data_IF_277767251454
#
_entry.id   IF_277767251454
#
_cell.length_a   1.000
_cell.length_b   1.000
_cell.length_c   1.000
_cell.angle_alpha   90.00
_cell.angle_beta   90.00
_cell.angle_gamma   90.00
#
_symmetry.space_group_name_H-M   'P 1'
#
loop_
_entity.id
_entity.type
_entity.pdbx_description
1 polymer ?
#
# COMPACT_ATOMS: atom_id res chain seq x y z
N UNK A 1 -7.01 23.21 -10.16
CA UNK A 1 -6.09 23.40 -9.13
C UNK A 1 -4.99 22.03 -9.01
N UNK A 2 -3.74 21.99 -8.81
CA UNK A 2 -2.68 21.22 -9.13
C UNK A 2 -2.66 20.05 -7.59
N UNK A 3 -3.19 19.17 -7.39
CA UNK A 3 -3.96 18.17 -6.65
C UNK A 3 -2.33 17.61 -5.69
N UNK A 4 -2.14 17.82 -4.55
CA UNK A 4 -1.66 17.34 -3.91
C UNK A 4 -1.29 15.84 -3.28
N UNK A 5 -0.16 15.14 -3.18
CA UNK A 5 0.13 13.70 -3.22
C UNK A 5 1.30 13.33 -2.09
N UNK A 6 0.81 12.68 -1.30
CA UNK A 6 2.06 11.85 -0.56
C UNK A 6 1.67 10.56 -0.78
N UNK A 7 2.89 10.11 -0.95
CA UNK A 7 3.58 8.56 -0.95
C UNK A 7 4.64 8.09 0.09
N UNK A 8 3.80 7.48 1.14
CA UNK A 8 4.62 6.51 2.01
C UNK A 8 5.24 5.43 1.25
N UNK A 9 6.72 5.14 1.25
CA UNK A 9 7.17 4.37 0.18
C UNK A 9 7.56 4.55 -0.55
N UNK A 10 7.47 6.31 -1.19
CA UNK A 10 7.69 6.99 -2.24
C UNK A 10 9.09 6.68 -2.69
N UNK A 11 9.92 6.44 -1.70
CA UNK A 11 11.63 6.00 -2.45
C UNK A 11 11.61 4.82 -3.06
N UNK A 12 11.10 3.44 -2.74
CA UNK A 12 10.92 2.62 -2.88
C UNK A 12 10.86 2.00 -4.54
N UNK A 13 11.23 0.80 -5.17
CA UNK A 13 11.11 0.68 -6.21
C UNK A 13 9.88 0.92 -7.55
N UNK A 14 8.66 0.57 -6.83
CA UNK A 14 7.42 0.85 -7.61
C UNK A 14 6.96 2.26 -6.68
N UNK A 15 7.41 2.71 -5.53
CA UNK A 15 6.79 4.08 -5.03
C UNK A 15 7.93 5.33 -6.37
N UNK A 16 8.99 5.46 -6.18
CA UNK A 16 9.54 6.12 -6.89
C UNK A 16 9.09 6.44 -8.35
N UNK A 17 8.91 4.85 -9.05
CA UNK A 17 8.13 5.28 -10.28
C UNK A 17 6.78 5.77 -10.49
N UNK A 18 6.22 5.43 -9.18
CA UNK A 18 4.66 6.33 -9.43
C UNK A 18 4.72 7.44 -9.05
N UNK A 19 5.98 8.01 -8.09
CA UNK A 19 6.14 9.49 -8.30
C UNK A 19 6.58 9.96 -9.26
N UNK A 20 7.19 9.79 -9.80
CA UNK A 20 7.60 10.33 -11.24
C UNK A 20 6.43 10.36 -12.06
N UNK A 21 5.76 9.22 -12.33
CA UNK A 21 4.71 9.24 -13.16
C UNK A 21 3.54 10.02 -13.04
N UNK A 22 3.32 10.42 -11.42
CA UNK A 22 2.03 11.29 -11.48
C UNK A 22 2.61 12.62 -11.03
N UNK A 23 4.01 12.75 -10.67
CA UNK A 23 4.40 13.73 -11.15
C UNK A 23 4.58 14.28 -12.54
N UNK A 24 4.40 13.77 -13.66
CA UNK A 24 4.85 14.36 -14.72
C UNK A 24 3.31 14.57 -15.64
N UNK A 25 2.30 13.95 -14.98
CA UNK A 25 0.83 14.17 -15.31
C UNK A 25 0.42 15.76 -14.70
N UNK A 26 1.71 16.58 -13.69
CA UNK A 26 1.01 17.62 -13.16
C UNK A 26 0.74 17.76 -11.90
N UNK A 27 0.71 16.92 -10.55
CA UNK A 27 0.54 16.49 -9.19
C UNK A 27 1.48 17.12 -8.77
N UNK A 28 1.24 17.64 -8.23
CA UNK A 28 2.82 17.79 -6.80
C UNK A 28 2.90 16.74 -6.18
N UNK A 29 3.90 16.08 -6.00
CA UNK A 29 3.76 14.78 -5.44
C UNK A 29 5.49 14.90 -4.26
N UNK A 30 4.83 14.30 -3.53
CA UNK A 30 6.22 14.04 -2.39
C UNK A 30 6.23 12.24 -2.04
N UNK A 31 7.09 11.96 -2.48
CA UNK A 31 7.82 10.37 -1.99
C UNK A 31 8.46 10.49 -0.59
N UNK A 32 8.26 9.36 0.64
CA UNK A 32 8.34 9.82 1.76
C UNK A 32 9.52 8.00 1.69
N UNK A 33 10.54 7.59 2.43
CA UNK A 33 11.18 6.82 2.87
C UNK A 33 10.68 6.54 4.25
N UNK A 34 11.42 5.50 5.05
CA UNK A 34 11.24 5.01 6.34
C UNK A 34 12.23 5.82 7.39
N UNK A 35 13.11 6.94 6.37
CA UNK A 35 14.00 7.34 6.78
C UNK A 35 13.86 8.74 7.15
N UNK A 36 12.37 9.43 6.37
CA UNK A 36 11.86 10.69 6.44
C UNK A 36 10.64 10.54 7.63
N UNK A 37 10.17 9.56 7.81
CA UNK A 37 9.01 8.99 8.60
C UNK A 37 9.09 7.52 9.23
N UNK A 38 8.50 7.96 10.07
CA UNK A 38 8.37 6.33 10.84
C UNK A 38 6.78 6.02 10.66
N UNK A 39 5.85 5.19 9.68
CA UNK A 39 4.75 5.20 10.08
C UNK A 39 4.14 4.10 11.38
N UNK A 40 5.07 4.29 11.99
CA UNK A 40 4.74 2.90 13.14
C UNK A 40 4.83 4.67 14.55
N UNK A 41 4.93 5.62 14.07
CA UNK A 41 4.56 6.55 14.64
C UNK A 41 3.56 7.30 14.43
N UNK A 42 2.59 8.10 15.40
CA UNK A 42 1.38 8.76 15.01
C UNK A 42 2.11 10.32 14.61
N UNK A 43 3.08 10.72 15.91
CA UNK A 43 3.66 11.97 15.81
C UNK A 43 3.93 12.78 14.77
N UNK A 44 4.68 11.50 13.96
CA UNK A 44 5.55 11.94 12.71
C UNK A 44 4.74 11.96 11.71
N UNK A 45 3.93 10.95 11.49
CA UNK A 45 2.76 10.58 9.99
C UNK A 45 1.74 12.00 10.34
N UNK A 46 1.62 12.54 11.60
CA UNK A 46 0.67 13.72 11.56
C UNK A 46 1.26 14.94 11.50
N UNK A 47 2.55 15.22 11.59
CA UNK A 47 3.31 16.19 11.26
C UNK A 47 3.64 16.38 9.70
N UNK A 48 3.78 14.93 8.95
CA UNK A 48 3.83 15.31 7.62
C UNK A 48 2.46 16.13 6.80
N UNK A 49 1.38 15.10 7.32
CA UNK A 49 0.21 15.57 7.04
C UNK A 49 -0.58 16.82 7.44
N UNK A 50 0.28 17.57 8.44
CA UNK A 50 -0.22 19.31 8.92
C UNK A 50 0.63 20.02 8.09
N UNK A 51 2.25 19.57 7.43
CA UNK A 51 2.61 20.33 6.73
C UNK A 51 2.34 20.28 5.57
N UNK A 52 2.05 19.15 4.67
CA UNK A 52 1.71 18.97 3.18
C UNK A 52 0.06 18.95 3.16
N UNK A 53 -0.71 18.94 4.01
CA UNK A 53 -2.04 19.09 3.50
C UNK A 53 -2.63 18.25 2.41
N UNK A 54 -2.14 17.19 2.31
CA UNK A 54 -2.16 16.42 0.97
C UNK A 54 -3.87 16.16 0.42
N UNK A 55 -4.32 16.31 -0.64
CA UNK A 55 -5.28 15.75 -1.04
C UNK A 55 -5.53 14.66 -1.10
N UNK A 56 -4.62 13.74 -1.53
CA UNK A 56 -4.38 12.54 -1.94
C UNK A 56 -3.07 11.49 -1.41
N UNK A 57 -3.62 10.70 -0.53
CA UNK A 57 -2.16 9.42 0.31
C UNK A 57 -2.66 8.39 -0.34
N UNK A 58 -1.54 8.01 -0.84
CA UNK A 58 -0.88 6.45 -1.09
C UNK A 58 0.09 6.09 -0.44
N UNK A 59 -0.37 4.96 0.70
CA UNK A 59 0.21 4.12 1.33
C UNK A 59 1.03 2.63 0.88
N UNK A 60 2.24 3.08 0.32
CA UNK A 60 3.31 1.71 -0.15
C UNK A 60 4.23 1.12 0.90
N UNK A 61 3.93 1.96 1.97
CA UNK A 61 4.84 1.66 2.80
C UNK A 61 4.69 -0.12 3.37
N UNK A 62 5.87 -0.86 3.49
CA UNK A 62 5.19 -2.17 3.89
C UNK A 62 6.86 -2.86 4.40
N UNK A 63 6.58 -4.03 5.43
CA UNK A 63 7.54 -4.77 5.69
C UNK A 63 7.01 -6.41 5.74
N UNK A 64 8.34 -7.08 4.81
CA UNK A 64 7.90 -8.26 4.94
C UNK A 64 9.03 -8.85 5.92
N UNK A 65 8.37 -10.49 6.19
CA UNK A 65 9.44 -11.35 6.89
C UNK A 65 9.21 -12.46 6.56
N UNK A 66 9.31 -13.15 5.86
CA UNK A 66 9.09 -15.06 5.61
C UNK A 66 9.29 -15.94 6.57
N UNK A 67 8.25 -16.20 7.38
CA UNK A 67 8.90 -17.29 8.51
C UNK A 67 7.28 -18.29 8.37
N UNK A 68 8.01 -19.45 8.93
CA UNK A 68 6.58 -20.70 9.39
C UNK A 68 6.64 -20.15 10.50
N UNK A 69 5.08 -20.35 11.08
CA UNK A 69 4.55 -19.82 12.13
C UNK A 69 4.88 -20.52 13.36
N UNK A 70 5.58 -21.97 12.99
CA UNK A 70 6.04 -22.77 14.88
C UNK A 70 7.53 -22.52 14.75
N UNK A 71 8.00 -21.62 13.38
CA UNK A 71 9.61 -20.68 13.91
C UNK A 71 9.34 -19.29 15.06
N UNK A 72 8.25 -19.18 14.69
CA UNK A 72 8.07 -17.87 15.78
C UNK A 72 8.11 -18.03 17.11
N UNK A 73 8.72 -19.57 17.57
CA UNK A 73 9.03 -19.57 19.01
C UNK A 73 10.89 -19.16 19.09
N UNK A 74 11.41 -19.13 17.86
CA UNK A 74 12.79 -18.30 17.74
C UNK A 74 12.52 -16.86 17.81
N UNK A 75 13.21 -16.29 19.09
CA UNK A 75 12.98 -14.35 19.07
C UNK A 75 13.34 -13.80 17.89
N UNK A 76 14.24 -13.86 16.94
CA UNK A 76 14.32 -12.75 15.87
C UNK A 76 13.55 -13.18 15.35
N UNK A 77 12.98 -14.45 14.71
CA UNK A 77 11.84 -14.43 13.44
C UNK A 77 10.37 -13.97 14.63
N UNK A 78 10.62 -14.02 15.81
CA UNK A 78 9.46 -13.23 16.28
C UNK A 78 9.30 -12.00 16.62
N UNK A 79 10.36 -11.27 16.61
CA UNK A 79 10.38 -9.30 16.20
C UNK A 79 10.59 -9.13 15.02
N UNK A 80 11.16 -10.12 14.28
CA UNK A 80 10.58 -9.74 12.59
C UNK A 80 9.07 -9.85 12.34
N UNK A 81 8.37 -10.63 12.69
CA UNK A 81 6.90 -10.60 12.65
C UNK A 81 6.28 -9.39 13.09
N UNK A 82 6.54 -8.98 14.77
CA UNK A 82 5.97 -8.00 15.03
C UNK A 82 6.26 -6.86 14.87
N UNK A 83 7.27 -6.41 14.01
CA UNK A 83 7.92 -5.32 12.80
C UNK A 83 7.06 -5.43 11.63
N UNK A 84 6.40 -6.32 11.17
CA UNK A 84 5.71 -6.66 10.05
C UNK A 84 4.20 -6.33 10.30
N UNK A 85 3.47 -6.99 11.08
CA UNK A 85 2.80 -6.16 12.09
C UNK A 85 2.23 -4.92 12.48
N UNK A 86 3.21 -4.04 13.22
CA UNK A 86 3.73 -2.91 13.41
C UNK A 86 3.69 -2.16 12.16
N UNK A 87 4.24 -2.35 10.91
CA UNK A 87 4.44 -1.46 10.22
C UNK A 87 2.96 -1.54 9.40
N UNK A 88 2.50 -2.70 8.98
CA UNK A 88 1.83 -3.10 8.06
C UNK A 88 -0.17 -2.93 8.62
N UNK A 89 -0.25 -2.87 10.00
CA UNK A 89 -1.29 -2.83 10.26
C UNK A 89 -1.38 -1.30 11.31
N UNK A 90 -0.43 -1.15 12.08
CA UNK A 90 -0.81 0.23 13.49
C UNK A 90 -0.31 1.51 12.32
N UNK A 91 1.01 1.13 11.47
CA UNK A 91 1.12 2.11 10.69
C UNK A 91 0.10 2.39 9.67
N UNK A 92 -0.41 1.66 9.32
CA UNK A 92 -1.81 2.10 8.26
C UNK A 92 -2.48 2.58 8.87
N UNK A 93 -2.88 1.96 9.65
CA UNK A 93 -4.13 2.83 10.57
C UNK A 93 -3.51 4.36 10.92
N UNK A 94 -2.06 4.63 11.47
CA UNK A 94 -1.95 6.01 11.72
C UNK A 94 -1.84 6.67 10.47
N UNK A 95 -1.46 6.51 9.46
CA UNK A 95 -1.68 7.38 7.95
C UNK A 95 -3.10 7.54 7.58
N UNK A 96 -3.93 7.09 8.07
CA UNK A 96 -5.58 6.90 7.48
C UNK A 96 -6.20 7.91 8.51
N UNK A 97 -5.95 7.93 9.75
CA UNK A 97 -6.23 8.61 11.25
C UNK A 97 -5.88 10.03 11.28
N UNK A 98 -4.16 10.23 10.50
CA UNK A 98 -4.06 11.39 10.44
C UNK A 98 -4.59 11.95 8.85
N UNK A 99 -4.65 11.61 7.78
CA UNK A 99 -5.07 11.97 6.54
C UNK A 99 -6.78 12.65 6.76
N UNK A 100 -7.26 12.20 7.74
CA UNK A 100 -9.21 12.23 7.87
C UNK A 100 -9.47 13.12 7.93
N UNK A 101 -8.85 14.19 8.93
CA UNK A 101 -9.11 15.57 9.90
C UNK A 101 -9.03 16.71 8.69
N UNK A 102 -8.48 17.15 7.65
CA UNK A 102 -8.16 17.75 7.06
C UNK A 102 -8.92 17.33 5.78
N UNK A 103 -8.81 16.23 5.37
CA UNK A 103 -9.73 15.45 3.95
C UNK A 103 -11.40 15.87 4.14
N UNK A 104 -11.83 15.38 5.37
CA UNK A 104 -13.17 15.86 5.85
C UNK A 104 -13.48 16.96 6.10
N UNK A 105 -12.45 17.95 6.43
CA UNK A 105 -12.70 19.40 6.46
C UNK A 105 -12.92 20.33 5.11
N UNK A 106 -12.17 19.58 4.15
CA UNK A 106 -12.19 20.28 2.45
C UNK A 106 -12.66 19.42 1.95
N UNK A 107 -13.79 18.56 2.20
CA UNK A 107 -14.72 17.75 1.84
C UNK A 107 -14.22 16.75 0.36
N UNK A 108 -12.91 16.29 0.36
CA UNK A 108 -12.15 15.82 -0.51
C UNK A 108 -11.08 14.93 0.03
N UNK A 109 -10.86 13.72 -0.60
CA UNK A 109 -9.71 12.63 -0.11
C UNK A 109 -10.18 11.74 -1.05
N UNK A 110 -8.72 11.31 -1.00
CA UNK A 110 -8.09 9.72 -1.86
C UNK A 110 -7.35 8.98 -0.67
N UNK A 111 -7.73 7.96 -0.19
CA UNK A 111 -6.53 7.08 0.52
C UNK A 111 -6.48 5.88 -0.28
N UNK A 112 -5.59 5.43 -0.25
CA UNK A 112 -5.19 4.38 -1.20
C UNK A 112 -3.87 3.67 -0.69
N UNK A 113 -4.69 2.30 -0.06
CA UNK A 113 -3.44 1.30 0.52
C UNK A 113 -3.27 0.31 -0.33
N UNK A 114 -2.11 -0.19 0.10
CA UNK A 114 -1.79 -1.48 -0.39
C UNK A 114 -1.88 -2.47 0.29
N UNK A 115 -2.46 -3.44 -0.59
CA UNK A 115 -2.29 -5.04 0.06
C UNK A 115 -1.82 -6.12 -1.04
N UNK A 116 -2.21 -7.24 -0.89
CA UNK A 116 -1.07 -8.14 -1.92
C UNK A 116 -1.83 -9.48 -2.29
N UNK A 117 -1.79 -9.91 -3.28
CA UNK A 117 -2.26 -11.71 -3.87
C UNK A 117 -2.29 -12.64 -2.58
N UNK A 118 -1.17 -12.28 -1.55
CA UNK A 118 -1.06 -13.43 -0.45
C UNK A 118 -2.25 -13.12 0.10
N UNK A 119 -3.28 -12.45 0.50
CA UNK A 119 -4.05 -12.51 1.43
C UNK A 119 -5.79 -13.42 0.44
N UNK A 120 -5.10 -13.94 -1.23
CA UNK A 120 -6.38 -14.88 -1.42
C UNK A 120 -5.61 -16.20 -1.97
N UNK A 121 -4.13 -16.06 -2.39
CA UNK A 121 -3.17 -17.12 -2.34
C UNK A 121 -1.87 -17.26 -1.69
N UNK A 122 -2.87 -18.27 -0.29
CA UNK A 122 -0.90 -18.15 0.91
C UNK A 122 0.06 -18.67 0.53
N UNK A 123 1.10 -18.18 0.52
CA UNK A 123 2.48 -18.86 0.43
C UNK A 123 2.76 -19.28 1.62
N UNK A 124 3.31 -20.69 1.50
CA UNK A 124 4.29 -20.88 2.80
C UNK A 124 4.87 -20.22 3.40
N UNK A 125 5.27 -19.77 4.45
CA UNK A 125 6.09 -18.68 5.38
C UNK A 125 5.48 -17.35 5.42
N UNK A 126 4.61 -16.97 4.83
CA UNK A 126 4.48 -15.75 4.47
C UNK A 126 2.89 -15.36 5.68
N UNK A 127 2.41 -16.29 6.28
CA UNK A 127 1.48 -16.21 7.62
C UNK A 127 1.12 -14.99 7.90
N UNK A 128 2.28 -14.23 8.60
CA UNK A 128 2.49 -13.16 8.96
C UNK A 128 2.08 -11.80 8.15
N UNK A 129 2.68 -12.15 6.85
CA UNK A 129 2.62 -10.95 6.35
C UNK A 129 1.52 -11.24 5.51
N UNK A 130 0.69 -12.04 4.97
CA UNK A 130 -0.52 -12.22 4.51
C UNK A 130 -1.33 -12.05 5.31
N UNK A 131 -1.55 -12.40 6.71
CA UNK A 131 -2.70 -11.59 7.70
C UNK A 131 -2.66 -10.14 8.16
N UNK A 132 -1.56 -9.41 7.78
CA UNK A 132 -1.10 -8.22 7.74
C UNK A 132 -1.98 -7.41 6.69
N UNK A 133 -1.74 -8.07 5.46
CA UNK A 133 -2.37 -7.53 4.22
C UNK A 133 -4.23 -7.22 4.35
N UNK A 134 -4.77 -8.54 5.17
CA UNK A 134 -5.74 -8.88 4.80
C UNK A 134 -6.15 -8.23 5.98
N UNK A 135 -5.80 -7.49 6.87
CA UNK A 135 -6.64 -6.30 7.46
C UNK A 135 -6.88 -5.43 7.25
N UNK A 136 -5.96 -4.74 5.85
CA UNK A 136 -6.27 -3.79 5.04
C UNK A 136 -7.66 -3.67 4.00
N UNK A 137 -8.27 -5.01 3.88
CA UNK A 137 -9.57 -5.38 3.51
C UNK A 137 -10.47 -4.51 4.50
N UNK A 138 -10.73 -4.93 5.51
CA UNK A 138 -11.73 -4.53 6.50
C UNK A 138 -11.56 -2.94 6.99
N UNK A 139 -10.35 -2.56 7.20
CA UNK A 139 -9.91 -0.98 7.39
C UNK A 139 -10.33 -0.24 6.20
N UNK A 140 -10.30 -0.75 4.97
CA UNK A 140 -11.10 -0.05 4.17
C UNK A 140 -12.57 0.34 3.49
N UNK A 141 -13.42 -1.09 3.57
CA UNK A 141 -14.64 -1.27 3.86
C UNK A 141 -15.43 -0.16 5.11
N UNK A 142 -14.72 0.36 6.45
CA UNK A 142 -15.13 1.04 7.24
C UNK A 142 -14.81 2.17 6.95
N UNK A 143 -13.62 2.71 6.45
CA UNK A 143 -12.70 3.97 6.28
C UNK A 143 -13.80 4.27 5.36
N UNK A 144 -13.84 4.08 4.01
CA UNK A 144 -15.00 4.30 2.83
C UNK A 144 -16.33 4.69 3.41
N UNK A 145 -17.31 3.59 4.56
CA UNK A 145 -17.94 4.08 5.18
C UNK A 145 -18.59 5.09 5.40
N UNK A 146 -17.67 5.67 6.92
CA UNK A 146 -17.56 6.61 7.20
C UNK A 146 -17.17 8.22 6.86
N UNK A 147 -16.36 7.46 5.46
CA UNK A 147 -16.18 8.97 5.08
C UNK A 147 -16.55 9.46 3.87
N UNK A 148 -17.10 8.82 3.02
CA UNK A 148 -18.69 8.91 1.70
C UNK A 148 -18.70 10.10 1.65
N UNK A 149 -19.68 10.77 2.76
CA UNK A 149 -20.53 12.12 2.62
C UNK A 149 -19.77 12.78 2.91
N UNK A 150 -18.66 13.02 3.19
CA UNK A 150 -17.01 13.62 2.81
C UNK A 150 -16.15 14.14 1.57
N UNK A 151 -17.12 12.99 0.65
CA UNK A 151 -16.09 12.67 -0.86
C UNK A 151 -14.90 12.25 -0.63
N UNK A 152 -14.84 11.54 0.75
CA UNK A 152 -13.10 11.32 0.83
C UNK A 152 -13.41 9.35 1.00
N UNK A 153 -12.75 9.20 -0.04
CA UNK A 153 -12.87 7.44 -0.59
C UNK A 153 -11.72 6.87 0.03
N UNK A 154 -11.55 5.55 0.72
CA UNK A 154 -10.26 4.55 1.36
C UNK A 154 -10.82 3.19 0.16
N UNK A 155 -9.54 2.83 -0.48
CA UNK A 155 -9.33 1.78 -1.34
C UNK A 155 -7.67 1.59 -0.93
N UNK A 156 -8.47 -0.20 -1.55
CA UNK A 156 -6.64 -1.02 -0.91
C UNK A 156 -6.47 -1.39 -2.84
N UNK A 157 -5.31 -1.37 -3.03
CA UNK A 157 -4.74 -2.31 -3.89
C UNK A 157 -4.18 -3.44 -3.57
N UNK A 158 -4.86 -4.57 -4.34
CA UNK A 158 -4.36 -5.95 -3.91
C UNK A 158 -3.13 -6.35 -5.10
N UNK A 159 -2.03 -6.28 -5.12
CA UNK A 159 -1.45 -6.22 -6.01
C UNK A 159 -0.49 -7.96 -6.13
N UNK A 160 -0.63 -8.30 -7.15
CA UNK A 160 0.47 -9.41 -6.95
C UNK A 160 1.84 -9.24 -8.14
N UNK A 161 2.32 -9.89 -8.40
CA UNK A 161 3.69 -9.39 -8.34
C UNK A 161 4.24 -8.44 -9.58
N UNK A 162 4.75 -7.26 -9.42
CA UNK A 162 5.29 -6.74 -10.05
C UNK A 162 6.76 -6.36 -10.26
N UNK A 163 7.33 -6.32 -11.75
CA UNK A 163 8.32 -6.03 -11.69
C UNK A 163 9.15 -4.28 -10.96
N UNK A 164 10.05 -4.26 -10.14
CA UNK A 164 10.21 -3.42 -9.58
C UNK A 164 10.33 -3.93 -7.61
N UNK A 165 10.78 -3.28 -6.93
CA UNK A 165 9.92 -3.11 -5.39
C UNK A 165 10.77 -4.46 -4.74
N UNK A 166 10.00 -5.45 -4.17
CA UNK A 166 10.13 -6.48 -3.24
C UNK A 166 10.74 -7.49 -4.02
N UNK A 167 10.41 -7.77 -5.23
CA UNK A 167 10.84 -8.75 -6.42
C UNK A 167 12.09 -8.57 -7.30
N UNK A 168 12.73 -7.75 -7.08
CA UNK A 168 14.36 -7.40 -7.31
C UNK A 168 15.24 -8.93 -6.14
N UNK A 169 14.45 -8.80 -4.98
CA UNK A 169 15.35 -9.27 -4.31
C UNK A 169 14.96 -10.96 -3.92
N UNK A 170 14.37 -11.33 -4.98
CA UNK A 170 13.86 -12.45 -5.32
C UNK A 170 14.85 -13.67 -5.85
N UNK A 171 15.94 -14.41 -5.70
CA UNK A 171 16.98 -15.22 -6.69
C UNK A 171 16.02 -15.48 -7.87
N UNK A 172 17.09 -15.60 -8.73
CA UNK A 172 16.49 -15.61 -10.44
C UNK A 172 15.13 -17.37 -10.82
N UNK A 173 15.67 -18.36 -9.64
CA UNK A 173 15.58 -19.27 -9.93
C UNK A 173 14.01 -19.34 -9.66
N UNK A 174 13.76 -18.95 -8.25
CA UNK A 174 12.50 -18.50 -7.39
C UNK A 174 11.42 -17.79 -8.53
N UNK A 175 12.16 -16.56 -9.38
CA UNK A 175 11.22 -15.64 -10.04
C UNK A 175 10.32 -16.31 -11.47
N UNK A 176 11.29 -17.52 -11.82
CA UNK A 176 10.83 -18.46 -12.70
C UNK A 176 9.90 -18.76 -12.15
N UNK A 177 9.49 -19.83 -11.61
CA UNK A 177 8.65 -20.21 -10.71
C UNK A 177 6.98 -19.50 -10.44
N UNK A 178 7.81 -18.43 -9.75
CA UNK A 178 6.22 -17.38 -9.89
C UNK A 178 6.13 -16.97 -10.82
N UNK A 179 6.70 -16.45 -11.79
CA UNK A 179 6.07 -16.13 -13.17
C UNK A 179 5.36 -16.93 -14.06
N UNK A 180 5.98 -18.12 -13.72
CA UNK A 180 5.05 -19.52 -14.63
C UNK A 180 3.69 -20.12 -13.66
N UNK A 181 3.77 -19.33 -12.32
CA UNK A 181 2.23 -19.30 -11.52
C UNK A 181 1.48 -18.20 -11.66
N UNK A 182 1.73 -16.98 -12.70
CA UNK A 182 0.83 -16.32 -13.16
C UNK A 182 0.23 -16.40 -14.61
N UNK A 183 -1.05 -16.66 -14.74
CA UNK A 183 -1.88 -17.11 -15.88
C UNK A 183 -1.71 -15.69 -16.57
N UNK A 184 -1.30 -14.87 -16.85
CA UNK A 184 -0.97 -13.67 -17.40
C UNK A 184 0.65 -14.06 -18.03
N UNK A 185 1.09 -15.00 -17.36
CA UNK A 185 2.35 -15.42 -17.74
C UNK A 185 3.67 -14.33 -17.69
N UNK A 186 3.70 -13.01 -16.74
CA UNK A 186 4.46 -12.28 -16.72
C UNK A 186 3.89 -11.23 -15.47
N UNK A 187 5.12 -10.75 -15.11
CA UNK A 187 5.11 -8.94 -14.09
C UNK A 187 3.88 -8.60 -14.82
N UNK A 188 3.76 -8.00 -13.59
CA UNK A 188 2.81 -6.60 -13.38
C UNK A 188 3.78 -5.47 -14.03
N UNK A 189 3.49 -4.11 -14.55
CA UNK A 189 4.40 -3.55 -14.79
C UNK A 189 3.88 -1.73 -13.72
N UNK A 190 4.59 -0.47 -13.97
CA UNK A 190 4.67 0.70 -13.52
C UNK A 190 3.46 0.74 -13.80
N UNK A 191 3.04 0.89 -15.19
CA UNK A 191 2.01 1.50 -15.87
C UNK A 191 0.29 0.89 -15.21
N UNK A 192 0.57 -0.31 -15.32
CA UNK A 192 -0.86 -1.46 -14.68
C UNK A 192 -1.06 -0.67 -12.99
N UNK A 193 0.10 -0.55 -12.65
CA UNK A 193 -0.41 0.23 -11.33
C UNK A 193 -0.77 1.42 -11.52
N UNK A 194 0.08 2.21 -11.81
CA UNK A 194 0.15 3.55 -12.13
C UNK A 194 -1.88 3.98 -12.95
N UNK A 195 -1.79 3.14 -13.53
CA UNK A 195 -3.56 3.61 -13.96
C UNK A 195 -4.81 3.25 -13.31
N UNK A 196 -4.16 2.32 -12.19
CA UNK A 196 -4.90 2.18 -11.39
C UNK A 196 -5.52 2.49 -10.17
N UNK A 197 -4.19 3.41 -9.70
CA UNK A 197 -3.93 4.93 -9.02
C UNK A 197 -4.80 5.63 -9.83
N UNK A 198 -4.59 5.98 -10.87
CA UNK A 198 -5.28 7.06 -10.97
C UNK A 198 -7.25 6.69 -11.66
N UNK A 199 -7.26 5.68 -11.92
CA UNK A 199 -8.65 5.23 -11.74
C UNK A 199 -9.46 5.44 -10.17
N UNK A 200 -8.41 5.09 -9.54
CA UNK A 200 -9.15 4.91 -8.29
C UNK A 200 -9.21 7.10 -7.56
N UNK A 201 -8.20 7.46 -8.13
CA UNK A 201 -8.47 9.20 -7.88
C UNK A 201 -9.34 9.98 -8.75
N UNK A 202 -9.64 8.94 -9.64
CA UNK A 202 -10.97 9.89 -10.94
C UNK A 202 -12.07 9.35 -11.03
N UNK A 203 -12.44 7.89 -9.69
CA UNK A 203 -13.72 7.38 -9.52
C UNK A 203 -13.65 7.96 -8.78
N UNK A 204 -14.59 8.61 -7.51
CA UNK A 204 -15.29 8.87 -6.47
C UNK A 204 -15.75 7.59 -5.63
N UNK A 205 -16.91 7.00 -6.89
CA UNK A 205 -17.67 6.12 -6.30
C UNK A 205 -17.14 4.90 -6.22
N UNK A 206 -15.96 4.43 -6.57
CA UNK A 206 -15.26 3.92 -5.84
C UNK A 206 -14.90 3.82 -4.48
N UNK A 207 -15.21 3.48 -3.67
CA UNK A 207 -15.10 3.32 -2.41
C UNK A 207 -14.83 2.17 -1.33
N UNK A 208 -14.20 1.86 -0.80
CA UNK A 208 -14.62 0.77 0.51
C UNK A 208 -14.15 -0.37 -0.23
N UNK A 209 -13.36 -0.76 -1.63
CA UNK A 209 -13.29 -1.51 -1.99
C UNK A 209 -11.68 -2.70 -2.05
N UNK A 210 -11.18 -3.39 -2.50
CA UNK A 210 -9.83 -3.89 -2.85
C UNK A 210 -9.90 -4.12 -4.71
N UNK A 211 -9.25 -3.53 -4.82
CA UNK A 211 -8.83 -3.95 -6.67
C UNK A 211 -7.63 -4.60 -6.70
N UNK A 212 -8.44 -5.79 -7.51
CA UNK A 212 -7.24 -6.59 -7.52
C UNK A 212 -6.43 -6.45 -8.94
N UNK A 213 -4.72 -6.41 -8.60
CA UNK A 213 -4.06 -6.43 -9.88
C UNK A 213 -2.97 -7.33 -9.72
N UNK A 214 -2.99 -8.57 -10.24
CA UNK A 214 -2.54 -9.58 -10.01
C UNK A 214 -1.94 -10.62 -11.13
N UNK A 215 -2.75 -10.30 -12.22
CA UNK A 215 -2.43 -10.91 -13.67
C UNK A 215 -3.51 -12.45 -13.55
N UNK A 216 -4.56 -12.20 -13.14
CA UNK A 216 -5.54 -13.28 -12.61
C UNK A 216 -4.76 -14.74 -12.02
N UNK A 217 -4.12 -14.11 -11.10
CA UNK A 217 -3.79 -15.25 -10.20
C UNK A 217 -4.96 -15.43 -8.82
N UNK A 218 -5.16 -16.87 -8.75
CA UNK A 218 -6.35 -17.20 -7.68
C UNK A 218 -5.88 -18.08 -6.18
#
# INVERSE_FOLDING_TARGET
>A
MNKKIIIFGGTGGLGSQLVSKLGAEGYTVKGLSSKDVDVTDYAQVEGVMQEHIPDIVINLAGANADSFLHKLSDTNNREAARKVMKVNTVGVVNVVAAALPHMRSNQYGRIILTSSVLTKKPVMGTGVYGSSKTFIKGLVMTCGLENASKNVTCNALQLGYFDGGLTHKIPDKVKTVIKDSIPAGRWGTIDELYNTVKFLIDTPYCNGTSIEVDGGIQ
#
